data_IF_640627304310
#
_entry.id   IF_640627304310
#
_cell.length_a   1.000
_cell.length_b   1.000
_cell.length_c   1.000
_cell.angle_alpha   90.00
_cell.angle_beta   90.00
_cell.angle_gamma   90.00
#
_symmetry.space_group_name_H-M   'P 1'
#
loop_
_entity.id
_entity.type
_entity.pdbx_description
1 polymer ?
#
# COMPACT_ATOMS: atom_id res chain seq x y z
N UNK A 1 27.61 -10.29 -11.98
CA UNK A 1 29.01 -10.58 -11.47
C UNK A 1 28.59 -9.97 -9.77
N UNK A 2 28.57 -10.79 -8.82
CA UNK A 2 28.56 -10.39 -7.42
C UNK A 2 29.75 -10.02 -6.58
N UNK A 3 30.68 -9.69 -6.11
CA UNK A 3 31.90 -9.77 -5.28
C UNK A 3 32.09 -8.46 -3.75
N UNK A 4 33.04 -8.39 -3.17
CA UNK A 4 33.52 -7.48 -2.25
C UNK A 4 34.62 -6.86 -2.70
N UNK A 5 34.48 -5.47 -2.59
CA UNK A 5 35.69 -4.66 -3.27
C UNK A 5 36.53 -4.82 -1.57
N UNK A 6 38.02 -4.13 -1.75
CA UNK A 6 38.87 -3.45 -0.75
C UNK A 6 38.23 -2.72 0.46
N UNK A 7 37.06 -2.31 0.56
CA UNK A 7 36.39 -1.70 1.90
C UNK A 7 35.47 -2.54 2.48
N UNK A 8 35.37 -3.89 1.51
CA UNK A 8 34.14 -4.79 2.12
C UNK A 8 32.47 -4.59 1.66
N UNK A 9 32.74 -3.52 0.61
CA UNK A 9 31.39 -3.29 -0.64
C UNK A 9 30.89 -3.88 -1.02
N UNK A 10 29.71 -4.43 -1.21
CA UNK A 10 28.90 -5.20 -2.11
C UNK A 10 29.15 -4.63 -3.42
N UNK A 11 29.82 -5.41 -4.05
CA UNK A 11 29.86 -4.76 -5.96
C UNK A 11 29.16 -5.90 -6.82
N UNK A 12 28.25 -5.21 -7.61
CA UNK A 12 27.30 -5.88 -8.68
C UNK A 12 27.80 -5.43 -10.11
N UNK A 13 28.84 -6.50 -10.34
CA UNK A 13 29.48 -5.60 -11.76
C UNK A 13 28.84 -6.02 -13.05
N UNK A 14 28.83 -5.23 -14.17
CA UNK A 14 28.12 -5.91 -15.49
C UNK A 14 29.73 -5.73 -16.76
N UNK A 15 29.08 -6.18 -17.79
CA UNK A 15 29.74 -6.20 -19.16
C UNK A 15 31.10 -5.23 -19.06
N UNK A 16 30.27 -3.83 -18.86
CA UNK A 16 31.43 -2.44 -18.77
C UNK A 16 32.59 -2.43 -17.41
N UNK A 17 32.23 -3.25 -16.62
CA UNK A 17 33.16 -3.30 -15.62
C UNK A 17 34.58 -4.46 -15.58
N UNK A 18 34.36 -5.30 -16.59
CA UNK A 18 34.89 -6.15 -17.19
C UNK A 18 36.13 -5.73 -18.20
N UNK A 19 35.45 -5.11 -19.02
CA UNK A 19 36.41 -4.37 -20.84
C UNK A 19 35.43 -3.54 -21.02
N UNK A 20 35.83 -2.50 -21.84
CA UNK A 20 35.32 -1.38 -22.23
C UNK A 20 35.34 -1.61 -24.26
N UNK A 21 35.92 -2.84 -24.35
CA UNK A 21 35.63 -3.48 -25.87
C UNK A 21 34.53 -4.50 -26.16
N UNK A 22 33.94 -5.04 -25.22
CA UNK A 22 32.52 -5.87 -25.53
C UNK A 22 31.07 -5.00 -25.67
N UNK A 23 30.16 -5.29 -25.65
CA UNK A 23 29.34 -4.66 -25.78
C UNK A 23 28.44 -4.74 -24.38
N UNK A 24 27.88 -3.48 -23.76
CA UNK A 24 27.35 -3.53 -22.77
C UNK A 24 25.90 -2.72 -22.69
N UNK A 25 24.97 -2.99 -22.12
CA UNK A 25 23.57 -2.15 -21.96
C UNK A 25 23.80 -1.35 -20.77
N UNK A 26 24.57 -1.29 -20.23
CA UNK A 26 24.62 -0.05 -18.92
C UNK A 26 24.39 -1.14 -17.95
N UNK A 27 23.15 0.15 -17.40
CA UNK A 27 23.24 -0.95 -15.78
C UNK A 27 21.58 -1.63 -16.40
N UNK A 28 21.82 -2.01 -17.67
CA UNK A 28 20.37 -3.23 -17.80
C UNK A 28 20.88 -4.34 -17.57
N UNK A 29 20.89 -5.02 -16.36
CA UNK A 29 21.65 -5.83 -15.43
C UNK A 29 21.04 -5.99 -14.41
N UNK A 30 21.60 -7.85 -13.76
CA UNK A 30 20.92 -7.62 -12.09
C UNK A 30 19.53 -7.87 -12.51
N UNK A 31 18.68 -7.90 -13.19
CA UNK A 31 17.43 -7.38 -13.33
C UNK A 31 16.51 -9.09 -13.18
N UNK A 32 16.93 -9.56 -13.29
CA UNK A 32 16.14 -11.04 -13.09
C UNK A 32 15.08 -11.03 -11.92
N UNK A 33 14.73 -12.49 -12.13
CA UNK A 33 13.03 -12.69 -11.59
C UNK A 33 13.98 -12.98 -9.73
N UNK A 34 15.17 -13.64 -9.85
CA UNK A 34 16.36 -14.12 -8.69
C UNK A 34 17.66 -12.76 -8.72
N UNK A 35 17.96 -12.15 -8.01
CA UNK A 35 19.11 -11.19 -7.73
C UNK A 35 20.55 -12.21 -7.85
N UNK A 36 21.78 -11.78 -8.15
CA UNK A 36 22.89 -12.10 -8.11
C UNK A 36 23.32 -12.96 -6.66
N UNK A 37 22.66 -12.22 -5.37
CA UNK A 37 23.39 -13.02 -4.27
C UNK A 37 21.84 -13.71 -4.02
N UNK A 38 20.93 -14.38 -4.50
CA UNK A 38 20.45 -15.50 -4.45
C UNK A 38 18.86 -15.42 -3.99
N UNK A 39 18.58 -14.35 -3.66
CA UNK A 39 17.44 -13.26 -3.03
C UNK A 39 16.11 -12.94 -4.18
N UNK A 40 15.19 -13.62 -4.56
CA UNK A 40 13.80 -13.71 -5.27
C UNK A 40 13.42 -12.23 -5.40
N UNK A 41 13.31 -11.31 -6.23
CA UNK A 41 12.77 -10.35 -6.56
C UNK A 41 11.41 -9.99 -6.13
N UNK A 42 10.52 -9.17 -5.82
CA UNK A 42 8.91 -9.00 -5.66
C UNK A 42 8.70 -9.54 -6.86
N UNK A 43 8.73 -9.55 -7.91
CA UNK A 43 8.23 -10.08 -9.30
C UNK A 43 8.36 -11.98 -9.64
N UNK A 44 9.03 -12.18 -8.52
CA UNK A 44 9.37 -13.60 -8.94
C UNK A 44 8.34 -14.34 -7.57
N UNK A 45 7.34 -13.37 -7.24
CA UNK A 45 6.24 -14.39 -6.63
C UNK A 45 5.21 -14.26 -7.47
N UNK A 46 5.36 -13.34 -7.95
CA UNK A 46 4.07 -13.28 -9.62
C UNK A 46 4.23 -14.42 -10.45
N UNK A 47 5.52 -14.81 -11.06
CA UNK A 47 6.04 -15.61 -11.29
C UNK A 47 5.32 -16.90 -10.91
N UNK A 48 5.73 -17.11 -9.47
CA UNK A 48 5.54 -18.50 -8.55
C UNK A 48 4.00 -18.77 -9.21
N UNK A 49 3.12 -17.53 -8.75
CA UNK A 49 2.15 -17.79 -8.68
C UNK A 49 1.54 -18.40 -10.06
N UNK A 50 1.75 -17.75 -10.67
CA UNK A 50 1.43 -18.39 -12.40
C UNK A 50 1.97 -19.51 -13.36
N UNK A 51 3.17 -20.29 -12.26
CA UNK A 51 3.46 -21.48 -12.43
C UNK A 51 3.36 -22.36 -11.74
N UNK A 52 2.28 -22.44 -10.68
CA UNK A 52 1.76 -22.87 -10.20
C UNK A 52 0.87 -24.52 -10.79
N UNK A 53 0.61 -26.09 -10.52
CA UNK A 53 0.13 -26.79 -11.11
C UNK A 53 -1.18 -27.04 -10.45
N UNK A 54 -1.82 -26.35 -9.38
CA UNK A 54 -2.97 -26.82 -8.53
C UNK A 54 -3.55 -25.26 -8.49
N UNK A 55 -4.77 -25.13 -8.95
CA UNK A 55 -5.76 -23.88 -9.08
C UNK A 55 -6.95 -24.22 -8.45
N UNK A 56 -7.19 -23.40 -7.64
CA UNK A 56 -8.57 -23.39 -7.02
C UNK A 56 -9.68 -21.97 -7.81
N UNK A 57 -10.51 -22.60 -8.11
CA UNK A 57 -11.53 -21.49 -8.38
C UNK A 57 -13.02 -21.77 -7.43
N UNK A 58 -13.52 -20.71 -7.31
CA UNK A 58 -15.28 -20.91 -6.51
C UNK A 58 -16.10 -21.58 -7.06
N UNK A 59 -16.75 -22.42 -6.51
CA UNK A 59 -18.04 -23.16 -6.81
C UNK A 59 -19.34 -22.39 -6.31
N UNK A 60 -19.37 -22.86 -5.31
CA UNK A 60 -20.78 -21.74 -4.25
C UNK A 60 -19.65 -21.75 -2.63
N UNK A 61 -19.09 -20.43 -2.97
CA UNK A 61 -18.07 -20.08 -2.00
C UNK A 61 -19.00 -19.51 -0.46
N UNK A 62 -20.79 -19.11 -0.90
CA UNK A 62 -21.36 -19.45 0.09
C UNK A 62 -21.70 -20.36 1.22
N UNK A 63 -21.64 -21.33 0.61
CA UNK A 63 -21.06 -22.56 0.72
C UNK A 63 -20.01 -23.04 1.55
N UNK A 64 -19.33 -22.72 1.25
CA UNK A 64 -17.88 -22.97 1.20
C UNK A 64 -17.32 -23.68 0.20
N UNK A 65 -17.71 -24.05 -1.10
CA UNK A 65 -17.52 -24.85 -2.55
C UNK A 65 -16.84 -24.21 -2.94
N UNK A 66 -15.41 -25.02 -3.31
CA UNK A 66 -14.78 -24.58 -4.30
C UNK A 66 -14.45 -25.64 -5.31
N UNK A 67 -13.51 -25.39 -6.29
CA UNK A 67 -13.45 -26.47 -7.35
C UNK A 67 -11.88 -26.48 -7.03
N UNK A 68 -10.92 -27.58 -7.33
CA UNK A 68 -9.33 -28.14 -7.21
C UNK A 68 -9.61 -28.55 -8.47
N UNK A 69 -8.44 -27.87 -9.83
CA UNK A 69 -8.34 -28.45 -10.67
C UNK A 69 -6.48 -28.72 -10.27
N UNK A 70 -5.99 -30.04 -10.86
CA UNK A 70 -4.98 -30.49 -11.10
C UNK A 70 -4.48 -30.22 -12.59
N UNK A 71 -3.67 -29.29 -12.47
CA UNK A 71 -2.92 -29.20 -14.40
C UNK A 71 -1.86 -29.88 -14.32
N UNK A 72 -1.13 -30.84 -13.44
CA UNK A 72 -0.16 -31.84 -13.58
C UNK A 72 -0.77 -32.50 -14.54
N UNK A 73 0.54 -33.85 -15.20
CA UNK A 73 -0.07 -34.37 -16.67
C UNK A 73 0.47 -35.77 -15.49
N UNK A 74 1.07 -35.65 -15.02
CA UNK A 74 1.32 -36.95 -14.73
C UNK A 74 1.75 -37.81 -12.92
N UNK A 75 1.68 -36.46 -12.28
CA UNK A 75 1.04 -36.68 -11.21
C UNK A 75 -0.13 -36.12 -10.30
N UNK A 76 -0.92 -37.14 -9.22
CA UNK A 76 -2.01 -36.89 -8.89
C UNK A 76 -1.56 -35.58 -7.12
N UNK A 77 -2.65 -35.47 -6.87
CA UNK A 77 -2.46 -34.55 -5.71
C UNK A 77 -2.63 -35.23 -4.54
N UNK A 78 -2.57 -36.69 -4.25
CA UNK A 78 -2.56 -37.54 -3.10
C UNK A 78 -0.89 -37.25 -1.74
N UNK A 79 0.22 -36.58 -3.03
CA UNK A 79 1.17 -36.23 -1.93
C UNK A 79 1.16 -34.88 -1.20
N UNK A 80 0.31 -34.07 -1.06
CA UNK A 80 -0.57 -32.71 -1.09
C UNK A 80 -1.12 -32.84 0.26
N UNK A 81 -1.38 -31.90 0.79
CA UNK A 81 -2.46 -31.32 1.64
C UNK A 81 -2.37 -29.78 1.38
N UNK A 82 -4.32 -29.62 1.78
CA UNK A 82 -4.46 -28.31 1.37
C UNK A 82 -4.45 -27.26 2.82
N UNK A 83 -3.97 -26.71 3.29
CA UNK A 83 -5.01 -25.71 4.49
C UNK A 83 -5.79 -24.77 4.09
N UNK A 84 -6.41 -24.53 4.60
CA UNK A 84 -7.29 -22.84 4.33
C UNK A 84 -7.45 -22.54 5.28
N UNK A 85 -7.65 -21.14 5.17
CA UNK A 85 -8.36 -20.08 6.16
C UNK A 85 -9.53 -19.23 5.82
N UNK A 86 -10.15 -19.01 6.48
CA UNK A 86 -11.02 -17.94 6.85
C UNK A 86 -10.86 -16.30 7.25
N UNK A 87 -10.67 -15.33 6.79
CA UNK A 87 -10.18 -14.01 7.06
C UNK A 87 -11.95 -13.30 6.68
N UNK A 88 -11.44 -12.96 8.07
CA UNK A 88 -12.48 -11.41 8.48
C UNK A 88 -11.55 -10.15 8.83
N UNK A 89 -11.86 -9.03 7.56
CA UNK A 89 -11.04 -8.03 7.71
C UNK A 89 -9.61 -7.96 7.86
N UNK A 90 -8.74 -9.18 7.21
CA UNK A 90 -7.67 -9.61 7.24
C UNK A 90 -7.24 -10.37 8.72
N UNK A 91 -8.29 -10.48 9.42
CA UNK A 91 -8.40 -11.40 10.58
C UNK A 91 -8.68 -12.72 10.21
N UNK A 92 -7.52 -13.72 10.53
CA UNK A 92 -7.66 -15.42 10.42
C UNK A 92 -8.76 -15.53 11.66
N UNK A 93 -10.44 -16.23 11.02
CA UNK A 93 -11.00 -16.17 11.94
C UNK A 93 -11.18 -17.62 12.14
N UNK A 94 -11.28 -18.30 10.95
CA UNK A 94 -11.69 -19.91 10.78
C UNK A 94 -9.97 -20.58 10.34
N UNK A 95 -9.92 -21.90 10.67
CA UNK A 95 -8.84 -22.81 9.38
C UNK A 95 -9.45 -24.37 9.74
N UNK A 96 -8.54 -24.60 8.61
CA UNK A 96 -8.72 -26.27 8.59
C UNK A 96 -7.97 -26.95 7.86
N UNK A 97 -8.14 -28.22 7.72
CA UNK A 97 -6.78 -28.89 6.84
C UNK A 97 -7.48 -30.09 6.05
N UNK A 98 -7.67 -29.84 4.73
CA UNK A 98 -8.15 -31.20 3.57
C UNK A 98 -6.23 -32.13 3.51
N UNK A 99 -6.70 -33.24 3.92
CA UNK A 99 -5.08 -33.84 4.28
C UNK A 99 -5.83 -35.06 2.87
N UNK A 100 -6.83 -35.56 2.30
CA UNK A 100 -7.08 -36.17 1.70
C UNK A 100 -7.44 -35.62 0.25
N UNK A 101 -6.38 -35.04 -1.05
CA UNK A 101 -6.91 -34.75 -1.81
C UNK A 101 -6.82 -35.89 -2.98
N UNK A 102 -7.80 -36.08 -3.32
CA UNK A 102 -7.80 -37.43 -4.91
C UNK A 102 -8.09 -36.68 -6.02
N UNK A 103 -7.34 -36.03 -6.37
CA UNK A 103 -7.63 -35.30 -7.51
C UNK A 103 -6.45 -35.93 -8.43
N UNK A 104 -6.97 -37.11 -9.39
CA UNK A 104 -6.02 -37.00 -10.95
C UNK A 104 -5.37 -35.96 -11.61
N UNK A 105 -4.54 -36.57 -12.05
CA UNK A 105 -3.73 -35.56 -13.62
C UNK A 105 -4.99 -34.86 -14.56
N UNK A 106 -4.92 -33.55 -15.18
CA UNK A 106 -5.81 -33.06 -15.43
C UNK A 106 -7.51 -33.16 -15.61
N UNK A 107 -8.16 -33.40 -13.78
CA UNK A 107 -8.94 -33.83 -13.98
C UNK A 107 -9.76 -32.41 -12.48
N UNK A 108 -10.57 -32.03 -12.45
CA UNK A 108 -11.14 -31.18 -11.65
C UNK A 108 -11.88 -32.02 -10.79
N UNK A 109 -11.92 -31.92 -9.07
CA UNK A 109 -12.77 -31.90 -8.15
C UNK A 109 -13.36 -30.71 -7.13
N UNK A 110 -14.67 -31.49 -7.07
CA UNK A 110 -15.15 -29.75 -6.18
C UNK A 110 -14.90 -30.81 -4.34
N UNK A 111 -14.74 -29.66 -3.84
CA UNK A 111 -14.28 -30.29 -2.26
C UNK A 111 -15.35 -28.70 -1.50
N UNK A 112 -15.99 -29.32 -0.43
CA UNK A 112 -16.98 -28.84 0.11
C UNK A 112 -16.17 -28.57 1.52
N UNK A 113 -16.02 -27.13 2.02
CA UNK A 113 -14.77 -26.74 3.69
C UNK A 113 -15.98 -26.13 4.01
N UNK A 114 -15.72 -26.83 5.43
CA UNK A 114 -16.48 -26.34 6.91
C UNK A 114 -16.59 -25.00 7.30
N UNK A 115 -17.15 -24.07 6.05
CA UNK A 115 -16.92 -22.88 6.55
C UNK A 115 -18.07 -22.34 7.41
N UNK A 116 -18.08 -21.33 8.22
CA UNK A 116 -19.02 -20.90 8.93
C UNK A 116 -19.44 -19.70 8.99
N UNK A 117 -20.04 -18.93 8.25
CA UNK A 117 -20.18 -17.05 8.35
C UNK A 117 -21.37 -16.16 8.67
N UNK A 118 -22.08 -17.53 9.63
CA UNK A 118 -23.70 -17.24 10.46
C UNK A 118 -22.91 -16.13 11.47
N UNK A 119 -22.10 -16.38 12.24
CA UNK A 119 -21.62 -15.75 13.40
C UNK A 119 -20.68 -14.06 12.97
N UNK A 120 -20.34 -14.14 11.55
CA UNK A 120 -19.46 -13.04 11.15
C UNK A 120 -20.66 -11.94 10.46
N UNK A 121 -20.05 -10.78 11.09
CA UNK A 121 -20.99 -9.50 10.68
C UNK A 121 -21.03 -9.31 9.43
N UNK A 122 -22.22 -9.15 8.57
CA UNK A 122 -22.15 -8.74 7.46
C UNK A 122 -21.54 -7.50 7.03
N UNK A 123 -20.90 -6.50 7.76
CA UNK A 123 -20.38 -5.61 7.43
C UNK A 123 -18.58 -5.94 6.85
N UNK A 124 -18.31 -7.59 7.09
CA UNK A 124 -16.79 -7.53 7.01
C UNK A 124 -16.63 -8.18 5.38
N UNK A 125 -15.38 -8.07 5.07
CA UNK A 125 -15.01 -8.42 4.00
C UNK A 125 -14.60 -9.93 4.57
N UNK A 126 -15.19 -10.61 3.47
CA UNK A 126 -14.49 -12.11 3.67
C UNK A 126 -13.62 -12.69 2.57
N UNK A 127 -12.54 -13.26 3.16
CA UNK A 127 -11.67 -13.56 2.28
C UNK A 127 -11.13 -15.04 2.61
N UNK A 128 -11.21 -15.86 1.50
CA UNK A 128 -10.80 -17.65 1.86
C UNK A 128 -9.46 -17.59 1.23
N UNK A 129 -8.25 -18.04 1.63
CA UNK A 129 -6.85 -18.39 1.69
C UNK A 129 -6.89 -20.10 1.84
N UNK A 130 -6.46 -20.35 0.47
CA UNK A 130 -5.65 -21.88 0.83
C UNK A 130 -4.55 -22.10 -0.01
N UNK A 131 -4.19 -23.21 0.30
CA UNK A 131 -2.47 -23.22 0.27
C UNK A 131 -2.17 -24.37 0.24
N UNK A 132 -1.74 -25.01 -0.73
CA UNK A 132 -0.92 -26.73 -0.94
C UNK A 132 0.33 -27.07 -0.88
N UNK A 133 0.40 -27.84 0.24
CA UNK A 133 1.76 -28.19 1.13
C UNK A 133 2.41 -29.25 0.67
N UNK A 134 3.29 -29.62 0.80
CA UNK A 134 4.56 -31.21 0.55
C UNK A 134 3.73 -31.86 1.87
N UNK A 135 3.28 -32.91 1.80
CA UNK A 135 3.29 -33.96 3.02
C UNK A 135 5.06 -34.35 3.90
N UNK A 136 5.42 -35.36 2.40
CA UNK A 136 6.90 -35.36 2.65
C UNK A 136 7.88 -34.57 2.04
N UNK A 137 9.06 -34.43 2.00
CA UNK A 137 10.23 -33.93 1.51
C UNK A 137 10.13 -34.45 0.32
N UNK A 138 10.30 -33.42 -0.84
CA UNK A 138 11.02 -33.87 -1.24
C UNK A 138 12.46 -33.42 -2.16
N UNK A 139 13.71 -33.44 -2.87
CA UNK A 139 14.73 -33.26 -3.83
C UNK A 139 15.34 -32.01 -2.77
N UNK A 140 14.78 -31.14 -3.12
CA UNK A 140 14.94 -29.42 -3.18
C UNK A 140 13.84 -28.62 -2.06
N UNK A 141 12.71 -29.69 -1.83
CA UNK A 141 12.16 -28.74 -1.27
C UNK A 141 11.41 -29.41 0.49
N UNK A 142 11.73 -28.77 1.68
CA UNK A 142 11.17 -29.41 2.81
C UNK A 142 9.77 -29.94 2.89
N UNK A 143 9.27 -31.16 3.43
CA UNK A 143 7.99 -31.20 3.85
C UNK A 143 7.15 -29.97 4.50
N UNK A 144 5.91 -29.59 3.91
CA UNK A 144 5.35 -28.29 4.62
C UNK A 144 5.47 -26.94 3.62
N UNK A 145 6.03 -26.88 2.37
CA UNK A 145 6.80 -26.40 1.63
C UNK A 145 5.07 -25.96 0.64
N UNK A 146 4.63 -24.78 0.80
CA UNK A 146 3.72 -24.27 0.19
C UNK A 146 4.31 -24.76 -1.26
N UNK A 147 3.15 -25.38 -2.33
CA UNK A 147 3.49 -25.26 -3.92
C UNK A 147 2.67 -24.65 -4.90
N UNK A 148 1.40 -24.42 -4.25
CA UNK A 148 0.25 -23.28 -4.78
C UNK A 148 -0.36 -22.85 -3.72
N UNK A 149 -0.81 -21.71 -4.09
CA UNK A 149 -1.90 -21.31 -3.26
C UNK A 149 -2.99 -20.04 -4.10
N UNK A 150 -4.34 -19.92 -3.20
CA UNK A 150 -5.18 -19.11 -4.16
C UNK A 150 -6.03 -18.44 -2.85
N UNK A 151 -5.87 -16.77 -3.05
CA UNK A 151 -7.10 -15.74 -2.14
C UNK A 151 -8.33 -15.84 -3.01
N UNK A 152 -9.48 -16.50 -2.64
CA UNK A 152 -11.04 -16.13 -3.30
C UNK A 152 -11.93 -15.16 -2.67
N UNK A 153 -12.19 -14.35 -3.11
CA UNK A 153 -13.47 -13.38 -2.18
C UNK A 153 -14.82 -13.86 -1.84
N UNK A 154 -14.95 -13.90 -0.88
CA UNK A 154 -16.38 -14.49 -0.25
C UNK A 154 -17.37 -13.49 -0.45
N UNK A 155 -16.51 -12.42 0.21
CA UNK A 155 -17.62 -10.80 0.17
C UNK A 155 -16.55 -9.84 0.09
N UNK A 156 -17.04 -9.09 -0.58
CA UNK A 156 -15.95 -7.89 -1.01
C UNK A 156 -15.76 -6.65 0.06
N UNK A 157 -14.31 -6.47 0.44
CA UNK A 157 -14.75 -4.78 1.26
C UNK A 157 -15.28 -3.83 0.93
N UNK A 158 -16.57 -3.50 1.90
CA UNK A 158 -16.73 -2.12 1.72
C UNK A 158 -16.44 -1.36 2.40
N UNK A 159 -15.71 0.07 1.56
CA UNK A 159 -15.16 1.17 2.39
C UNK A 159 -16.17 1.94 3.20
N UNK A 160 -16.04 1.99 4.57
CA UNK A 160 -16.45 2.56 5.41
C UNK A 160 -17.01 3.98 5.02
N UNK A 161 -17.89 4.71 4.92
CA UNK A 161 -17.99 6.36 4.86
C UNK A 161 -17.23 6.79 5.93
N UNK A 162 -16.05 7.62 4.93
CA UNK A 162 -15.41 8.44 6.14
C UNK A 162 -15.97 9.75 6.84
N UNK A 163 -16.88 9.42 7.84
CA UNK A 163 -17.26 10.66 8.67
C UNK A 163 -16.38 10.77 10.06
N UNK A 164 -16.57 12.24 9.58
CA UNK A 164 -15.55 12.78 10.96
C UNK A 164 -16.84 13.08 12.01
N UNK A 165 -16.95 12.79 12.93
CA UNK A 165 -17.76 12.76 13.94
C UNK A 165 -17.27 13.54 15.31
N UNK A 166 -17.72 14.01 16.05
CA UNK A 166 -17.70 14.60 16.91
C UNK A 166 -17.69 13.76 18.42
N UNK A 167 -17.30 12.96 19.05
CA UNK A 167 -16.94 12.51 20.13
C UNK A 167 -17.83 13.13 21.24
N UNK A 168 -18.74 12.67 21.84
CA UNK A 168 -19.56 13.13 22.80
C UNK A 168 -19.48 12.13 24.15
N UNK A 169 -18.72 12.48 24.90
CA UNK A 169 -18.74 11.98 26.48
C UNK A 169 -20.75 11.75 26.92
N UNK A 170 -21.18 10.73 27.07
CA UNK A 170 -22.56 10.36 27.67
C UNK A 170 -23.18 11.75 28.50
N UNK A 171 -23.98 12.49 27.94
CA UNK A 171 -24.88 13.47 28.98
C UNK A 171 -23.51 15.07 28.56
N UNK A 172 -22.66 15.21 28.49
CA UNK A 172 -21.71 16.26 28.36
C UNK A 172 -22.19 16.85 27.28
N UNK A 173 -21.96 18.25 27.19
CA UNK A 173 -22.55 19.06 25.71
C UNK A 173 -20.83 18.76 25.07
N UNK A 174 -20.82 18.69 23.49
CA UNK A 174 -19.54 19.10 22.76
C UNK A 174 -18.50 19.32 23.32
N UNK A 175 -17.71 19.47 23.26
CA UNK A 175 -16.37 20.65 23.10
C UNK A 175 -15.94 20.81 22.43
N UNK A 176 -16.06 22.19 21.64
CA UNK A 176 -15.87 22.42 19.60
C UNK A 176 -14.76 23.11 20.05
N UNK A 177 -13.91 22.48 18.79
CA UNK A 177 -12.24 23.00 18.80
C UNK A 177 -12.06 24.61 18.91
N UNK A 178 -11.41 25.11 19.38
CA UNK A 178 -11.08 27.04 19.63
C UNK A 178 -10.19 27.51 18.02
N UNK A 179 -10.47 28.22 17.49
CA UNK A 179 -9.48 28.33 16.58
C UNK A 179 -9.15 30.21 16.74
N UNK A 180 -7.73 30.08 16.86
CA UNK A 180 -7.00 31.14 17.57
C UNK A 180 -6.37 31.90 16.11
N UNK A 181 -6.94 32.96 15.57
CA UNK A 181 -6.21 33.61 14.83
C UNK A 181 -5.56 35.21 14.82
N UNK A 182 -5.08 34.95 16.41
CA UNK A 182 -4.65 36.07 16.94
C UNK A 182 -2.68 36.04 16.55
N UNK A 183 -2.07 35.17 16.27
CA UNK A 183 -0.62 34.86 15.40
C UNK A 183 -0.61 35.37 14.05
N UNK A 184 0.31 36.11 14.18
CA UNK A 184 0.82 36.62 12.81
C UNK A 184 1.04 35.64 11.70
N UNK A 185 1.63 34.86 11.86
CA UNK A 185 2.00 33.52 11.00
C UNK A 185 1.57 32.30 11.14
N UNK A 186 0.61 31.88 12.41
CA UNK A 186 -0.48 30.67 12.37
C UNK A 186 -1.37 31.28 12.57
N UNK A 187 -1.72 30.47 12.38
CA UNK A 187 -3.95 29.78 12.67
C UNK A 187 -3.50 28.56 13.22
N UNK A 188 -4.01 28.62 14.69
CA UNK A 188 -4.11 28.01 15.80
C UNK A 188 -5.35 27.03 16.12
N UNK A 189 -5.65 26.07 15.66
CA UNK A 189 -7.19 24.82 16.02
C UNK A 189 -6.54 24.07 17.55
N UNK A 190 -7.12 24.29 18.88
CA UNK A 190 -6.80 23.63 19.77
C UNK A 190 -8.32 22.76 20.17
N UNK A 191 -8.21 21.66 20.71
CA UNK A 191 -8.87 21.12 21.60
C UNK A 191 -8.46 20.74 23.07
N UNK A 192 -9.13 19.67 23.53
CA UNK A 192 -9.17 19.54 25.27
C UNK A 192 -7.66 19.26 25.03
N UNK A 193 -6.88 18.03 24.18
CA UNK A 193 -5.81 17.05 23.92
C UNK A 193 -5.26 17.27 22.65
N UNK A 194 -5.85 18.34 22.05
CA UNK A 194 -4.81 18.17 20.41
C UNK A 194 -4.39 19.58 20.15
N UNK A 195 -3.57 20.03 19.61
CA UNK A 195 -3.05 21.53 18.77
C UNK A 195 -2.58 20.99 17.39
N UNK A 196 -3.21 22.03 16.36
CA UNK A 196 -2.67 21.82 15.17
C UNK A 196 -2.14 23.16 14.86
N UNK A 197 -1.14 23.62 14.18
CA UNK A 197 -0.98 25.07 13.54
C UNK A 197 -0.64 25.02 11.85
N UNK A 198 -1.40 25.60 11.30
CA UNK A 198 -1.37 25.80 10.21
C UNK A 198 -0.71 27.39 9.89
N UNK A 199 0.13 27.21 9.06
CA UNK A 199 1.16 28.10 8.14
C UNK A 199 0.26 29.27 7.66
N UNK A 200 0.14 30.83 8.00
CA UNK A 200 -0.22 31.38 7.37
C UNK A 200 0.14 31.97 5.81
N UNK A 201 1.41 31.93 5.82
CA UNK A 201 2.09 32.65 4.34
C UNK A 201 1.93 30.77 3.39
N UNK A 202 1.72 29.77 3.41
CA UNK A 202 1.66 28.88 2.56
C UNK A 202 0.00 28.10 2.77
N UNK A 203 -0.66 28.01 3.86
CA UNK A 203 -2.09 27.58 4.25
C UNK A 203 -1.77 26.03 4.50
N UNK A 204 -0.79 25.66 4.79
CA UNK A 204 -0.53 24.30 5.48
C UNK A 204 -0.59 23.65 6.62
N UNK A 205 -1.02 22.83 7.39
CA UNK A 205 -0.87 22.44 8.73
C UNK A 205 0.76 21.99 8.59
N UNK A 206 1.31 22.53 9.60
CA UNK A 206 2.88 22.28 9.88
C UNK A 206 2.90 21.65 11.50
N UNK A 207 2.34 21.66 12.16
CA UNK A 207 2.21 21.24 13.59
C UNK A 207 1.23 20.61 13.91
N UNK A 208 1.19 19.24 14.75
CA UNK A 208 0.37 18.67 14.97
C UNK A 208 0.13 17.71 16.22
N UNK A 209 0.12 18.02 17.53
CA UNK A 209 -0.03 17.25 19.06
C UNK A 209 -1.15 16.57 19.45
N UNK A 210 -0.95 15.51 19.83
CA UNK A 210 -1.88 14.83 19.97
C UNK A 210 -1.99 14.45 21.65
N UNK A 211 -2.69 14.41 22.52
CA UNK A 211 -1.87 13.85 23.78
C UNK A 211 -1.01 14.57 24.26
N UNK A 212 0.02 15.44 23.92
CA UNK A 212 1.64 16.11 24.38
C UNK A 212 2.52 15.00 23.29
N UNK A 213 1.86 14.13 22.48
CA UNK A 213 2.58 13.54 21.47
C UNK A 213 2.84 14.10 20.32
N UNK A 214 3.26 14.64 19.24
CA UNK A 214 3.93 15.36 18.52
C UNK A 214 3.83 14.33 17.11
N UNK A 215 2.80 14.30 16.14
CA UNK A 215 2.73 13.69 15.41
C UNK A 215 3.35 14.05 14.21
N UNK A 216 4.14 15.34 13.99
CA UNK A 216 4.81 15.54 12.43
C UNK A 216 6.51 15.88 13.16
N UNK A 217 7.19 15.83 12.51
CA UNK A 217 8.57 16.31 12.44
C UNK A 217 8.58 17.46 12.74
N UNK A 218 9.46 18.46 13.49
CA UNK A 218 9.82 19.73 13.25
C UNK A 218 10.47 20.41 12.04
N UNK A 219 9.25 21.23 11.68
CA UNK A 219 9.74 21.92 10.44
C UNK A 219 9.40 21.51 9.41
N UNK A 220 8.54 20.30 9.26
CA UNK A 220 7.76 19.71 8.41
C UNK A 220 6.56 20.16 8.00
N UNK A 221 5.65 19.97 7.15
CA UNK A 221 4.40 20.32 7.10
C UNK A 221 3.47 19.70 5.93
N UNK A 222 2.23 19.18 5.95
CA UNK A 222 1.52 18.28 5.05
C UNK A 222 1.54 19.32 3.55
N UNK A 223 2.11 19.07 2.92
CA UNK A 223 2.02 19.31 1.90
C UNK A 223 1.52 18.35 0.46
N UNK A 224 0.80 19.09 -0.64
CA UNK A 224 0.05 18.43 -1.56
C UNK A 224 1.42 17.53 -2.47
N UNK A 225 1.40 16.79 -3.01
CA UNK A 225 1.88 15.74 -4.04
C UNK A 225 2.07 15.29 -4.96
N UNK A 226 2.53 15.44 -6.02
CA UNK A 226 2.14 14.91 -7.58
C UNK A 226 3.19 14.70 -7.93
N UNK A 227 4.42 14.38 -7.17
CA UNK A 227 5.22 13.44 -7.94
C UNK A 227 6.10 12.07 -7.03
N UNK A 228 6.10 11.31 -7.98
CA UNK A 228 7.18 9.81 -7.23
C UNK A 228 8.48 9.89 -7.95
N UNK A 229 8.96 8.96 -7.39
CA UNK A 229 10.95 8.69 -7.56
C UNK A 229 10.32 8.06 -9.28
N UNK A 230 10.82 8.42 -10.09
CA UNK A 230 10.77 7.72 -11.59
C UNK A 230 11.28 6.38 -11.26
N UNK A 231 11.13 5.51 -11.54
CA UNK A 231 11.91 4.27 -12.42
C UNK A 231 11.99 4.51 -13.48
N UNK A 232 13.19 2.93 -13.72
CA UNK A 232 13.57 2.83 -14.92
C UNK A 232 12.81 3.04 -16.33
N UNK A 233 11.78 2.36 -16.43
CA UNK A 233 10.85 2.06 -17.40
C UNK A 233 10.33 3.87 -17.62
N UNK A 234 9.83 4.71 -16.74
CA UNK A 234 9.65 6.16 -16.55
C UNK A 234 11.07 6.56 -17.53
N UNK A 235 12.10 6.61 -16.92
CA UNK A 235 12.83 7.34 -17.30
C UNK A 235 13.71 7.11 -19.37
N UNK A 236 13.58 5.50 -19.56
CA UNK A 236 13.22 5.08 -20.79
C UNK A 236 11.94 5.53 -21.52
N UNK A 237 10.68 6.02 -21.14
CA UNK A 237 10.12 7.00 -21.77
C UNK A 237 10.03 7.81 -21.52
N UNK A 238 10.81 8.83 -20.75
CA UNK A 238 10.89 10.23 -20.90
C UNK A 238 10.15 10.93 -19.89
N UNK A 239 9.71 9.98 -19.00
CA UNK A 239 8.44 10.59 -18.22
C UNK A 239 8.49 11.66 -17.12
N UNK A 240 10.26 11.67 -16.26
CA UNK A 240 10.29 12.92 -15.69
C UNK A 240 10.31 13.79 -16.36
N UNK A 241 10.86 13.81 -17.42
CA UNK A 241 10.48 15.11 -18.33
C UNK A 241 9.11 15.45 -18.91
N UNK A 242 8.50 14.69 -19.36
CA UNK A 242 7.47 15.04 -19.98
C UNK A 242 6.47 15.37 -18.54
N UNK A 243 6.58 15.13 -17.46
CA UNK A 243 5.74 15.16 -16.57
C UNK A 243 6.65 16.39 -15.30
N UNK A 244 7.74 16.90 -15.47
CA UNK A 244 8.66 17.41 -14.33
C UNK A 244 7.54 18.81 -14.13
N UNK A 245 6.56 19.35 -14.48
CA UNK A 245 5.86 19.99 -14.03
C UNK A 245 5.36 19.91 -12.71
N UNK A 246 4.67 19.25 -12.78
CA UNK A 246 4.36 18.64 -11.66
C UNK A 246 5.27 17.68 -10.52
N UNK A 247 6.52 18.07 -10.17
CA UNK A 247 7.41 18.77 -9.41
C UNK A 247 7.17 19.77 -8.38
N UNK A 248 7.49 20.11 -9.29
CA UNK A 248 7.00 22.11 -8.35
C UNK A 248 5.64 22.72 -9.21
N UNK A 249 4.25 22.44 -9.15
CA UNK A 249 3.36 23.07 -9.89
C UNK A 249 3.15 24.67 -9.16
N UNK A 250 4.11 25.59 -8.91
CA UNK A 250 3.89 26.66 -8.31
C UNK A 250 2.56 27.03 -7.39
N UNK A 251 2.65 26.28 -6.30
CA UNK A 251 1.30 26.63 -5.46
C UNK A 251 1.59 27.91 -4.74
N UNK A 252 0.68 28.89 -5.03
CA UNK A 252 0.54 30.31 -4.42
C UNK A 252 -1.13 30.24 -4.03
N UNK A 253 -0.84 30.09 -2.85
CA UNK A 253 -1.79 30.84 -1.60
C UNK A 253 -2.39 31.92 -2.03
N UNK A 254 -3.49 31.74 -2.38
CA UNK A 254 -4.93 32.51 -2.54
C UNK A 254 -5.45 33.34 -1.44
N UNK A 255 -5.91 32.67 -0.72
CA UNK A 255 -6.88 32.25 0.58
C UNK A 255 -6.56 31.28 1.43
N UNK A 256 -6.76 31.72 2.60
CA UNK A 256 -6.64 31.51 3.69
C UNK A 256 -8.26 31.44 5.04
N UNK A 257 -9.33 30.60 5.25
CA UNK A 257 -10.11 31.20 5.80
C UNK A 257 -10.39 29.99 6.39
N UNK A 258 -11.67 30.83 7.63
CA UNK A 258 -11.58 29.78 8.80
C UNK A 258 -13.45 29.60 9.46
N UNK A 259 -13.79 28.58 9.83
CA UNK A 259 -14.99 28.35 10.61
C UNK A 259 -15.10 27.40 11.64
N UNK A 260 -15.89 27.29 12.22
CA UNK A 260 -16.55 26.65 12.99
C UNK A 260 -17.92 26.20 12.37
N UNK A 261 -18.10 24.63 12.25
CA UNK A 261 -19.18 24.53 11.10
C UNK A 261 -19.54 22.99 12.18
N UNK A 262 -20.88 22.68 12.50
CA UNK A 262 -21.49 21.44 12.75
C UNK A 262 -20.15 21.11 13.84
N UNK A 263 -19.99 21.72 14.59
CA UNK A 263 -18.94 21.82 15.98
C UNK A 263 -17.91 21.06 15.57
N UNK A 264 -17.51 21.41 14.22
CA UNK A 264 -16.10 21.13 14.07
C UNK A 264 -15.19 22.23 13.48
N UNK A 265 -13.88 21.96 13.75
CA UNK A 265 -12.92 23.46 13.50
C UNK A 265 -12.62 22.85 11.79
N UNK A 266 -13.03 23.94 10.70
CA UNK A 266 -12.83 23.90 9.43
C UNK A 266 -11.70 24.95 8.84
N UNK A 267 -10.95 24.51 8.00
CA UNK A 267 -9.67 25.27 7.42
C UNK A 267 -9.69 24.66 6.21
N UNK A 268 -9.68 26.54 5.34
CA UNK A 268 -10.06 26.02 3.75
C UNK A 268 -8.44 27.25 3.48
N UNK A 269 -8.09 26.21 2.64
CA UNK A 269 -6.93 26.97 1.85
C UNK A 269 -7.21 26.88 0.23
N UNK A 270 -6.64 27.94 -0.35
CA UNK A 270 -7.08 27.77 -1.82
C UNK A 270 -5.49 28.61 -2.32
N UNK A 271 -5.39 27.52 -3.68
CA UNK A 271 -4.07 27.66 -4.22
C UNK A 271 -4.18 28.13 -5.76
N UNK A 272 -3.80 28.90 -6.28
CA UNK A 272 -3.28 28.96 -7.75
C UNK A 272 -2.02 28.70 -8.16
N UNK A 273 -2.30 27.26 -9.15
CA UNK A 273 -1.55 26.36 -9.74
C UNK A 273 -0.88 27.09 -11.45
N UNK A 274 0.13 28.02 -11.11
CA UNK A 274 0.56 28.80 -12.47
C UNK A 274 0.77 28.04 -13.43
N UNK A 275 1.95 26.98 -13.04
CA UNK A 275 2.57 26.04 -14.19
C UNK A 275 1.72 25.24 -14.80
N UNK A 276 0.42 24.99 -14.56
CA UNK A 276 -0.32 23.90 -14.81
C UNK A 276 -1.20 24.82 -14.92
N UNK A 277 -1.68 25.86 -14.83
CA UNK A 277 -2.86 26.65 -15.32
C UNK A 277 -4.29 25.81 -14.58
N UNK A 278 -4.70 25.89 -12.95
CA UNK A 278 -5.43 25.17 -12.61
C UNK A 278 -5.79 25.94 -11.17
N UNK A 279 -6.23 25.54 -9.99
CA UNK A 279 -6.71 25.73 -8.48
C UNK A 279 -6.67 24.62 -7.78
N UNK A 280 -6.00 24.41 -7.03
CA UNK A 280 -6.22 23.63 -5.67
C UNK A 280 -6.97 24.08 -4.49
N UNK A 281 -7.81 22.99 -3.82
CA UNK A 281 -8.64 23.59 -2.76
C UNK A 281 -8.35 21.99 -1.71
N UNK A 282 -7.48 23.02 -0.27
CA UNK A 282 -7.40 21.97 0.93
C UNK A 282 -8.61 22.26 1.90
N UNK A 283 -9.21 21.33 2.21
CA UNK A 283 -10.09 21.70 3.44
C UNK A 283 -9.54 20.72 4.36
N UNK A 284 -9.25 21.54 5.61
CA UNK A 284 -9.09 20.45 7.21
C UNK A 284 -10.41 20.59 7.43
N UNK A 285 -10.93 19.66 8.24
CA UNK A 285 -12.17 19.30 9.06
C UNK A 285 -11.31 18.58 9.87
N UNK A 286 -11.71 19.26 11.66
CA UNK A 286 -11.10 18.40 12.97
C UNK A 286 -12.45 18.64 13.77
N UNK A 287 -12.37 17.58 14.16
CA UNK A 287 -13.33 17.46 15.11
C UNK A 287 -12.66 17.47 16.36
N UNK A 288 -13.68 17.37 17.65
CA UNK A 288 -13.45 17.85 19.50
C UNK A 288 -12.31 16.82 19.71
N UNK A 289 -11.95 15.13 19.23
CA UNK A 289 -10.71 15.10 19.91
C UNK A 289 -9.30 14.91 19.16
N UNK A 290 -9.14 15.99 17.98
CA UNK A 290 -7.82 15.99 16.89
C UNK A 290 -8.07 15.30 15.77
N UNK A 291 -9.02 14.39 15.54
CA UNK A 291 -9.08 13.59 14.04
C UNK A 291 -9.40 14.63 13.05
N UNK A 292 -8.37 14.50 12.12
CA UNK A 292 -8.73 15.72 10.63
C UNK A 292 -9.27 15.13 9.81
N UNK A 293 -10.12 15.13 8.87
CA UNK A 293 -10.14 14.71 7.77
C UNK A 293 -9.47 15.48 6.67
N UNK A 294 -8.80 15.48 5.41
CA UNK A 294 -7.94 16.34 4.72
C UNK A 294 -8.77 16.03 3.22
N UNK A 295 -9.49 17.01 2.52
CA UNK A 295 -9.95 16.58 1.42
C UNK A 295 -9.30 17.52 0.63
N UNK A 296 -8.74 17.21 -0.64
CA UNK A 296 -7.59 17.78 -1.47
C UNK A 296 -8.22 17.34 -2.72
N UNK A 297 -8.67 18.77 -3.19
CA UNK A 297 -9.54 18.76 -5.11
C UNK A 297 -8.71 20.01 -6.03
N UNK A 298 -8.77 19.60 -6.75
CA UNK A 298 -8.17 20.17 -8.19
C UNK A 298 -9.22 20.46 -9.32
N UNK A 299 -9.04 21.69 -9.49
CA UNK A 299 -9.69 22.27 -11.26
C UNK A 299 -8.64 22.24 -11.85
N UNK A 300 -8.45 21.73 -12.80
CA UNK A 300 -7.77 21.78 -13.96
C UNK A 300 -8.28 23.02 -15.09
N UNK A 301 -7.64 23.88 -15.83
CA UNK A 301 -8.08 24.66 -16.51
C UNK A 301 -7.95 23.90 -18.09
N UNK A 302 -9.42 23.62 -18.42
CA UNK A 302 -9.22 22.44 -19.85
C UNK A 302 -8.77 23.16 -20.94
N UNK A 303 -8.91 24.79 -20.86
CA UNK A 303 -7.76 25.40 -21.89
C UNK A 303 -6.39 25.34 -22.28
N UNK A 304 -5.52 24.16 -21.18
CA UNK A 304 -4.41 24.46 -21.02
C UNK A 304 -3.78 23.11 -21.71
N UNK A 305 -3.12 22.76 -22.33
CA UNK A 305 -2.73 20.95 -22.60
C UNK A 305 -1.26 20.97 -21.23
N UNK A 306 -1.81 20.46 -20.63
CA UNK A 306 -0.85 20.18 -19.23
C UNK A 306 -0.33 18.52 -19.58
N UNK A 307 0.44 17.90 -19.04
CA UNK A 307 1.22 16.61 -18.83
C UNK A 307 -0.14 15.73 -18.26
N UNK A 308 0.11 14.68 -18.16
CA UNK A 308 -0.52 13.80 -16.79
C UNK A 308 0.27 13.90 -16.09
N UNK A 309 0.33 13.47 -14.49
CA UNK A 309 0.57 13.56 -13.32
C UNK A 309 0.79 11.79 -12.89
N UNK A 310 2.19 11.64 -12.03
CA UNK A 310 2.72 10.16 -11.44
C UNK A 310 1.50 10.10 -10.41
N UNK A 311 1.42 11.22 -9.39
CA UNK A 311 0.37 10.90 -8.39
C UNK A 311 -0.17 11.78 -8.29
N UNK A 312 -1.74 11.85 -7.33
CA UNK A 312 -2.18 13.14 -6.78
C UNK A 312 -2.41 12.45 -5.17
N UNK A 313 -1.88 13.19 -3.84
CA UNK A 313 -1.72 12.70 -3.43
C UNK A 313 -1.08 14.02 -2.01
N UNK A 314 -1.33 13.44 -0.71
CA UNK A 314 -0.21 14.57 0.15
C UNK A 314 0.93 13.98 1.07
N UNK A 315 1.84 14.71 1.60
CA UNK A 315 2.74 14.39 2.03
C UNK A 315 3.23 14.74 3.57
N UNK A 316 3.98 14.27 4.32
CA UNK A 316 4.65 14.37 5.55
C UNK A 316 5.33 13.81 6.04
N UNK A 317 6.26 14.36 6.95
CA UNK A 317 7.28 13.91 7.65
C UNK A 317 7.02 13.37 9.01
N UNK A 318 6.73 12.11 9.60
CA UNK A 318 6.94 11.97 11.51
C UNK A 318 8.02 11.92 11.69
N UNK A 319 8.47 12.60 13.15
CA UNK A 319 9.18 11.70 13.77
C UNK A 319 9.81 10.48 13.62
N UNK A 320 11.18 10.28 13.90
CA UNK A 320 11.88 8.96 13.71
C UNK A 320 11.07 7.46 14.50
N UNK A 321 10.22 7.92 16.03
CA UNK A 321 9.82 6.86 16.51
C UNK A 321 8.69 6.51 16.08
N UNK A 322 8.53 6.61 15.38
CA UNK A 322 7.04 6.01 14.19
C UNK A 322 7.52 5.42 13.32
N UNK A 323 8.03 4.63 13.57
CA UNK A 323 8.74 3.63 12.92
C UNK A 323 8.44 2.11 12.37
N UNK A 324 6.66 1.90 12.86
CA UNK A 324 6.33 0.77 12.54
C UNK A 324 4.87 1.32 11.87
N UNK A 325 4.87 0.39 10.55
CA UNK A 325 3.63 0.78 9.69
C UNK A 325 2.81 -1.21 10.02
N UNK A 326 1.16 -0.47 10.47
CA UNK A 326 0.26 -1.25 10.01
C UNK A 326 -0.01 -1.28 8.56
N UNK A 327 -0.56 -2.10 7.91
CA UNK A 327 -1.71 -1.32 7.16
C UNK A 327 -2.25 -2.86 6.54
N UNK A 328 -3.87 -2.69 5.94
CA UNK A 328 -4.97 -3.10 5.58
C UNK A 328 -4.78 -3.59 3.58
N UNK A 329 -4.34 -4.28 3.16
CA UNK A 329 -3.82 -4.20 1.46
C UNK A 329 -3.50 -5.31 1.30
N UNK A 330 -2.67 -5.48 -0.03
CA UNK A 330 -1.71 -6.55 -0.89
C UNK A 330 -0.40 -6.64 -0.26
N UNK A 331 0.30 -7.93 -0.05
CA UNK A 331 1.52 -7.59 0.87
C UNK A 331 2.36 -9.51 0.83
N UNK A 332 2.79 -9.31 1.54
CA UNK A 332 4.50 -8.02 1.96
C UNK A 332 4.79 -7.50 1.00
N UNK A 333 5.24 -7.98 0.04
CA UNK A 333 5.90 -7.58 -1.07
C UNK A 333 5.06 -6.56 -2.12
N UNK A 334 6.23 -5.44 -2.99
CA UNK A 334 5.69 -4.62 -3.65
C UNK A 334 4.79 -5.07 -4.84
N UNK A 335 3.56 -4.16 -5.03
CA UNK A 335 2.63 -4.73 -6.11
C UNK A 335 2.10 -3.59 -7.04
N UNK A 336 1.92 -4.17 -7.96
CA UNK A 336 1.33 -2.68 -9.12
C UNK A 336 0.09 -3.62 -9.51
N UNK A 337 -0.96 -2.81 -10.32
CA UNK A 337 -2.12 -3.41 -10.80
C UNK A 337 -2.20 -3.98 -11.95
N UNK A 338 -0.86 -4.06 -12.72
CA UNK A 338 -0.34 -5.52 -13.34
C UNK A 338 0.32 -6.62 -13.03
N UNK A 339 0.93 -6.39 -11.31
CA UNK A 339 1.83 -7.52 -10.99
C UNK A 339 1.22 -7.48 -9.48
N UNK A 340 -0.29 -8.39 -9.21
CA UNK A 340 -0.43 -8.49 -7.77
C UNK A 340 -1.24 -9.30 -7.24
N UNK A 341 -0.91 -11.30 -8.32
CA UNK A 341 -1.76 -12.15 -7.74
C UNK A 341 -0.98 -13.16 -7.13
N UNK A 342 0.28 -12.68 -6.79
CA UNK A 342 1.88 -13.56 -6.35
C UNK A 342 1.46 -12.24 -4.77
N UNK A 343 0.84 -11.38 -4.40
CA UNK A 343 0.69 -10.52 -3.00
C UNK A 343 -1.02 -10.73 -2.99
N UNK A 344 -1.09 -11.42 -1.58
CA UNK A 344 -2.80 -11.64 -0.60
C UNK A 344 -2.94 -10.56 -0.21
N UNK A 345 -4.24 -10.09 -0.31
CA UNK A 345 -4.90 -9.30 0.63
C UNK A 345 -5.08 -9.62 2.18
N UNK A 346 -4.40 -8.79 3.22
CA UNK A 346 -4.07 -9.11 4.66
C UNK A 346 -3.55 -7.60 5.30
N UNK A 347 -3.62 -8.10 7.01
CA UNK A 347 -2.83 -7.20 7.65
C UNK A 347 -1.73 -7.41 8.00
N UNK A 348 -0.68 -6.67 6.99
CA UNK A 348 0.66 -6.65 7.20
C UNK A 348 1.32 -5.65 8.68
N UNK A 349 2.20 -6.09 8.78
CA UNK A 349 3.10 -5.00 9.49
C UNK A 349 4.53 -5.10 9.75
N UNK A 350 5.09 -4.06 9.19
CA UNK A 350 6.61 -3.77 8.68
C UNK A 350 7.58 -2.82 9.49
N UNK A 351 8.42 -2.67 9.58
CA UNK A 351 9.09 -1.21 9.94
C UNK A 351 9.01 -0.42 8.89
N UNK A 352 9.47 1.13 9.11
CA UNK A 352 9.68 1.90 7.81
C UNK A 352 10.66 1.17 7.03
N UNK A 353 11.90 0.95 7.49
CA UNK A 353 12.90 0.42 6.65
C UNK A 353 12.84 -1.13 5.45
N UNK A 354 11.73 -1.76 6.14
CA UNK A 354 11.71 -3.12 5.64
C UNK A 354 10.47 -2.48 4.15
N UNK A 355 10.13 -1.42 4.54
CA UNK A 355 9.29 -0.90 3.46
C UNK A 355 9.86 -0.35 1.85
N UNK A 356 11.20 -0.66 2.39
CA UNK A 356 12.20 0.16 0.91
C UNK A 356 12.73 -1.75 0.81
N UNK A 357 12.96 -1.94 -0.83
CA UNK A 357 13.23 -3.46 -1.15
C UNK A 357 14.08 -2.55 -1.93
N UNK A 358 15.51 -2.89 -1.89
CA UNK A 358 17.15 -2.49 -1.98
C UNK A 358 16.98 -3.40 -3.56
N UNK A 359 16.28 -2.59 -4.70
CA UNK A 359 16.61 -3.40 -6.04
C UNK A 359 18.73 -3.26 -6.61
N UNK A 360 19.09 -4.61 -6.67
CA UNK A 360 20.42 -4.47 -6.83
C UNK A 360 20.55 -3.54 -8.42
N UNK A 361 21.77 -2.54 -7.85
CA UNK A 361 22.52 -1.51 -9.28
C UNK A 361 23.83 -2.21 -9.57
N UNK A 362 23.48 -2.03 -10.81
CA UNK A 362 25.32 -2.87 -11.42
C UNK A 362 25.85 -0.98 -11.46
N UNK A 363 27.46 -1.46 -10.64
CA UNK A 363 28.16 -0.20 -10.54
C UNK A 363 28.69 0.04 -11.58
#
# INVERSE_FOLDING_TARGET
CHWKNKDGVDIYGYGGDFNKYDGSDNNFNDNGLISPDRVPNPHAYEVAYFYQDIWTTPADLAKGEINIFNEYFFRDLSAYYMEWQLLANGEVVQTGIVSDLKVAPQQTVKVQLPIDTKNICPCKELLLNVSYKLKAAETLLPAGTAIAYEQLSIRDYKAPELKLENVQASNLPVIVPSILDNDQNYLIVKGENFSMDFNKHNGYLCRYDVNGMQMMEDGSELTPNFWRAPTDNDFGAGLQRKYAVWKNPELKLTSLRHAVENDQAVVRAEYDMKSVGGKLFLTYTINNKGAVKVTQRMEADKSKKVSEMFRFGMQMRMPVNFNEVEYYGRGPVENYSDRNHGAKLGKYRQTVEEQFYPYIRPQ
#
